data_IF_147343707440
#
_entry.id   IF_147343707440
#
_cell.length_a   1.000
_cell.length_b   1.000
_cell.length_c   1.000
_cell.angle_alpha   90.00
_cell.angle_beta   90.00
_cell.angle_gamma   90.00
#
_symmetry.space_group_name_H-M   'P 1'
#
loop_
_entity.id
_entity.type
_entity.pdbx_description
1 polymer ?
#
# COMPACT_ATOMS: atom_id res chain seq x y z
N UNK A 1 32.78 21.90 7.86
CA UNK A 1 32.07 20.32 7.87
C UNK A 1 31.19 20.18 8.40
N UNK A 2 31.08 20.51 9.51
CA UNK A 2 29.83 20.33 10.47
C UNK A 2 29.13 21.08 10.37
N UNK A 3 28.79 22.13 9.65
CA UNK A 3 27.65 22.67 9.39
C UNK A 3 27.07 21.90 7.87
N UNK A 4 27.57 21.45 7.15
CA UNK A 4 26.87 20.61 6.23
C UNK A 4 25.73 19.15 6.78
N UNK A 5 27.00 18.99 7.79
CA UNK A 5 25.85 18.00 8.62
C UNK A 5 24.78 18.13 9.18
N UNK A 6 24.82 19.19 9.69
CA UNK A 6 23.40 19.58 10.38
C UNK A 6 22.34 20.09 9.25
N UNK A 7 22.99 20.68 7.91
CA UNK A 7 21.93 20.84 6.85
C UNK A 7 21.06 19.49 6.96
N UNK A 8 22.08 18.45 6.59
CA UNK A 8 21.44 17.11 5.99
C UNK A 8 20.41 16.47 6.93
N UNK A 9 20.86 16.80 8.21
CA UNK A 9 19.83 16.29 9.45
C UNK A 9 18.35 16.79 9.10
N UNK A 10 18.57 18.31 8.95
CA UNK A 10 17.54 19.24 9.15
C UNK A 10 16.70 18.91 8.14
N UNK A 11 17.03 18.56 7.08
CA UNK A 11 16.26 17.53 5.74
C UNK A 11 15.56 16.39 5.82
N UNK A 12 16.47 15.37 6.59
CA UNK A 12 16.14 14.19 7.11
C UNK A 12 14.09 14.44 7.55
N UNK A 13 15.10 15.50 8.41
CA UNK A 13 13.88 15.41 9.81
C UNK A 13 12.44 16.06 9.58
N UNK A 14 12.52 16.83 8.73
CA UNK A 14 11.44 17.79 7.83
C UNK A 14 11.10 16.36 6.54
N UNK A 15 11.66 15.47 6.10
CA UNK A 15 10.72 14.44 5.08
C UNK A 15 9.98 14.14 6.82
N UNK A 16 11.06 13.09 7.62
CA UNK A 16 10.12 12.24 8.33
C UNK A 16 8.43 12.91 8.80
N UNK A 17 8.62 14.45 9.02
CA UNK A 17 7.41 14.63 9.96
C UNK A 17 6.72 14.78 8.64
N UNK A 18 6.89 15.01 7.46
CA UNK A 18 6.17 15.06 6.03
C UNK A 18 5.47 13.52 6.09
N UNK A 19 5.74 12.54 6.23
CA UNK A 19 5.85 11.08 6.32
C UNK A 19 4.67 10.47 7.61
N UNK A 20 4.87 11.32 8.66
CA UNK A 20 4.23 10.75 9.88
C UNK A 20 2.86 11.68 10.08
N UNK A 21 2.60 12.86 9.00
CA UNK A 21 1.48 13.72 9.20
C UNK A 21 0.23 13.16 8.72
N UNK A 22 0.37 12.67 8.04
CA UNK A 22 -1.21 11.75 7.83
C UNK A 22 -0.72 10.33 6.31
N UNK A 23 -1.71 10.15 5.97
CA UNK A 23 -1.61 9.21 4.63
C UNK A 23 -0.82 9.68 3.54
N UNK A 24 -0.71 10.67 3.41
CA UNK A 24 0.02 11.75 2.18
C UNK A 24 -0.67 10.87 1.04
N UNK A 25 0.23 10.32 -0.08
CA UNK A 25 0.01 10.05 -1.09
C UNK A 25 -0.88 8.83 -1.05
N UNK A 26 -0.86 8.13 0.01
CA UNK A 26 -1.28 6.46 0.21
C UNK A 26 -2.90 6.87 -0.15
N UNK A 27 -3.45 7.74 1.15
CA UNK A 27 -4.85 7.89 1.12
C UNK A 27 -5.76 8.18 -0.19
N UNK A 28 -6.63 7.23 -0.05
CA UNK A 28 -7.47 7.62 -1.45
C UNK A 28 -8.16 6.34 -2.07
N UNK A 29 -8.88 6.50 -3.12
CA UNK A 29 -8.97 5.17 -3.70
C UNK A 29 -8.03 4.68 -5.15
N UNK A 30 -7.68 3.43 -4.52
CA UNK A 30 -6.99 3.09 -5.69
C UNK A 30 -7.59 1.83 -6.26
N UNK A 31 -7.70 1.60 -7.75
CA UNK A 31 -7.68 0.54 -8.48
C UNK A 31 -6.15 0.01 -8.69
N UNK A 32 -6.88 -1.57 -8.07
CA UNK A 32 -5.97 -2.47 -8.30
C UNK A 32 -5.70 -2.56 -10.26
N UNK A 33 -4.51 -2.99 -10.62
CA UNK A 33 -4.27 -2.91 -11.91
C UNK A 33 -3.49 -4.45 -12.39
N UNK A 34 -2.45 -4.56 -11.58
CA UNK A 34 -2.15 -6.30 -11.56
C UNK A 34 -1.65 -6.61 -10.96
N UNK A 35 -1.34 -8.10 -10.28
CA UNK A 35 -1.28 -8.52 -9.59
C UNK A 35 0.06 -9.53 -10.42
N UNK A 36 0.93 -9.88 -9.73
CA UNK A 36 2.29 -10.20 -9.80
C UNK A 36 2.05 -11.95 -8.78
N UNK A 37 2.17 -12.79 -8.98
CA UNK A 37 2.42 -13.82 -8.07
C UNK A 37 3.80 -13.96 -8.17
N UNK A 38 4.91 -13.78 -6.99
CA UNK A 38 5.93 -14.21 -7.45
C UNK A 38 6.11 -15.64 -7.61
N UNK A 39 5.80 -16.21 -6.57
CA UNK A 39 6.07 -17.93 -6.45
C UNK A 39 5.87 -18.49 -7.73
N UNK A 40 4.91 -18.26 -8.01
CA UNK A 40 4.42 -19.11 -9.44
C UNK A 40 4.59 -18.37 -11.13
N UNK A 41 5.72 -16.57 -11.04
CA UNK A 41 6.00 -16.25 -12.09
C UNK A 41 4.61 -16.07 -12.52
N UNK A 42 3.69 -15.59 -12.33
CA UNK A 42 2.23 -15.20 -12.93
C UNK A 42 1.59 -14.01 -12.86
N UNK A 43 1.61 -13.32 -13.93
CA UNK A 43 0.75 -12.08 -14.00
C UNK A 43 -0.55 -11.79 -14.41
N UNK A 44 -1.29 -11.43 -13.42
CA UNK A 44 -2.50 -11.54 -13.22
C UNK A 44 -3.15 -9.92 -13.83
N UNK A 45 -3.80 -10.13 -14.88
CA UNK A 45 -4.54 -8.43 -15.67
C UNK A 45 -5.75 -8.08 -14.67
N UNK A 46 -5.34 -7.01 -13.78
CA UNK A 46 -7.11 -6.41 -13.29
C UNK A 46 -7.19 -5.30 -13.55
N UNK A 47 -7.25 -4.79 -14.52
CA UNK A 47 -7.28 -3.71 -15.11
C UNK A 47 -9.03 -3.54 -16.06
N UNK A 48 -9.23 -4.56 -16.28
CA UNK A 48 -10.87 -4.88 -16.79
C UNK A 48 -11.30 -5.16 -15.65
N UNK A 49 -11.74 -4.79 -14.38
CA UNK A 49 -12.12 -5.86 -13.21
C UNK A 49 -11.79 -4.57 -12.45
N UNK A 50 -13.06 -4.15 -11.68
CA UNK A 50 -13.62 -3.21 -10.52
C UNK A 50 -13.05 -3.91 -8.98
N UNK A 51 -12.07 -3.91 -9.28
CA UNK A 51 -11.56 -4.23 -7.83
C UNK A 51 -10.34 -2.86 -7.12
N UNK A 52 -10.73 -2.27 -6.43
CA UNK A 52 -10.14 -1.45 -5.74
C UNK A 52 -10.36 -1.76 -3.95
N UNK A 53 -9.11 -0.95 -3.33
CA UNK A 53 -8.48 -0.63 -2.28
C UNK A 53 -9.00 1.17 -1.50
N UNK A 54 -9.71 1.22 -0.70
CA UNK A 54 -10.22 2.76 -0.42
C UNK A 54 -9.52 2.77 0.84
N UNK A 55 -8.06 4.02 1.15
CA UNK A 55 -7.26 3.74 2.36
C UNK A 55 -8.02 5.21 2.99
N UNK A 56 -8.40 5.65 3.95
CA UNK A 56 -9.10 6.54 4.61
C UNK A 56 -8.33 6.65 6.09
N UNK A 57 -7.85 7.59 6.79
CA UNK A 57 -7.43 7.62 7.75
C UNK A 57 -6.48 5.91 8.20
N UNK A 58 -6.78 5.52 9.85
CA UNK A 58 -6.19 4.08 9.27
C UNK A 58 -7.15 2.85 9.28
N UNK A 59 -7.84 3.00 7.63
CA UNK A 59 -9.16 2.03 7.66
C UNK A 59 -8.63 1.91 6.16
N UNK A 60 -8.49 0.30 5.58
CA UNK A 60 -8.47 0.40 4.71
C UNK A 60 -9.89 -0.42 4.25
N UNK A 61 -10.46 -0.38 3.05
CA UNK A 61 -11.77 -0.74 3.07
C UNK A 61 -11.46 -1.65 1.08
N UNK A 62 -12.19 -3.09 0.92
CA UNK A 62 -11.96 -3.27 -0.57
C UNK A 62 -13.63 -3.69 -0.54
N UNK A 63 -13.87 -3.60 -2.52
CA UNK A 63 -14.92 -3.62 -3.23
C UNK A 63 -15.48 -4.99 -2.94
N UNK A 64 -15.08 -5.96 -2.36
CA UNK A 64 -15.64 -7.48 -1.94
C UNK A 64 -15.77 -7.79 -0.59
N UNK A 65 -16.23 -6.34 0.76
CA UNK A 65 -16.45 -6.32 1.69
C UNK A 65 -15.31 -6.56 2.65
N UNK A 66 -14.03 -6.39 1.99
CA UNK A 66 -13.28 -6.20 3.16
C UNK A 66 -13.35 -4.90 3.59
N UNK A 67 -12.68 -4.96 5.21
CA UNK A 67 -12.85 -3.69 5.99
C UNK A 67 -11.28 -4.34 6.82
N UNK A 68 -10.34 -3.46 7.16
CA UNK A 68 -9.15 -4.02 8.26
C UNK A 68 -8.80 -2.54 8.75
N UNK A 69 -7.51 -2.12 9.07
CA UNK A 69 -6.89 -1.63 9.91
C UNK A 69 -5.29 -1.78 8.90
N UNK A 70 -5.25 -0.51 8.90
CA UNK A 70 -2.88 -0.36 8.27
C UNK A 70 -2.24 0.63 9.50
N UNK A 71 -1.23 0.27 9.32
CA UNK A 71 -0.07 0.69 9.57
C UNK A 71 1.02 1.47 8.74
N UNK A 72 1.10 2.26 7.95
CA UNK A 72 2.32 2.82 7.45
C UNK A 72 3.27 3.21 7.70
N UNK A 73 4.58 2.49 8.23
CA UNK A 73 5.99 2.95 9.22
C UNK A 73 6.72 2.54 8.30
N UNK A 74 7.63 4.04 7.93
CA UNK A 74 8.38 3.95 6.90
C UNK A 74 8.20 3.54 5.48
N UNK A 75 8.97 2.30 4.84
CA UNK A 75 8.37 1.55 3.24
C UNK A 75 7.61 0.30 3.79
N UNK A 76 7.08 0.31 4.65
CA UNK A 76 6.18 -0.57 5.10
C UNK A 76 4.68 -0.57 5.39
N UNK A 77 3.72 -0.99 5.10
CA UNK A 77 2.38 -1.27 5.22
C UNK A 77 1.93 -2.51 5.64
N UNK A 78 1.51 -2.09 6.97
CA UNK A 78 0.66 -3.56 7.99
C UNK A 78 -0.52 -3.29 7.79
N UNK A 79 -0.96 -4.56 7.49
CA UNK A 79 -2.46 -4.61 7.03
C UNK A 79 -3.22 -5.60 8.05
N UNK A 80 -4.01 -5.37 8.65
CA UNK A 80 -4.44 -6.29 9.48
C UNK A 80 -6.14 -6.22 8.92
N UNK A 81 -6.61 -7.17 8.60
CA UNK A 81 -8.01 -7.30 8.38
C UNK A 81 -9.27 -7.97 9.46
N UNK A 82 -10.43 -6.68 9.73
CA UNK A 82 -11.43 -7.02 10.91
C UNK A 82 -12.24 -7.49 9.91
N UNK A 83 -12.37 -7.36 8.87
CA UNK A 83 -13.52 -8.59 7.91
C UNK A 83 -12.95 -8.57 6.84
N UNK A 84 -12.88 -10.29 6.69
CA UNK A 84 -12.03 -10.78 5.23
C UNK A 84 -13.19 -10.61 4.08
N UNK A 85 -12.24 -9.90 3.14
CA UNK A 85 -12.91 -9.95 1.84
C UNK A 85 -13.09 -11.15 1.23
N UNK A 86 -14.33 -11.11 0.73
CA UNK A 86 -15.21 -12.82 0.40
C UNK A 86 -13.70 -13.37 -0.32
N UNK A 87 -13.29 -13.30 -1.52
CA UNK A 87 -12.01 -13.49 -2.04
C UNK A 87 -10.76 -12.76 -1.88
N UNK A 88 -10.09 -12.62 -1.11
CA UNK A 88 -8.84 -11.80 -0.48
C UNK A 88 -7.43 -11.94 -1.84
N UNK A 89 -7.62 -13.30 -2.47
CA UNK A 89 -6.86 -13.39 -3.69
C UNK A 89 -7.42 -12.05 -5.10
N UNK A 90 -8.46 -12.23 -4.72
CA UNK A 90 -9.33 -11.64 -5.93
C UNK A 90 -8.70 -10.07 -5.81
N UNK A 91 -8.30 -9.14 -4.85
CA UNK A 91 -8.30 -8.01 -4.52
C UNK A 91 -6.65 -7.65 -3.99
N UNK A 92 -5.49 -9.00 -3.85
CA UNK A 92 -4.31 -8.88 -3.73
C UNK A 92 -3.90 -8.86 -2.34
N UNK A 93 -4.79 -9.31 -1.84
CA UNK A 93 -4.76 -9.97 -0.01
C UNK A 93 -4.85 -11.50 0.44
N UNK A 94 -3.66 -12.12 -0.17
CA UNK A 94 -3.44 -13.12 0.20
C UNK A 94 -2.78 -13.70 1.20
N UNK A 95 -3.19 -12.91 2.13
CA UNK A 95 -2.99 -13.49 4.00
C UNK A 95 -3.89 -11.90 4.70
N UNK A 96 -4.76 -11.95 4.53
CA UNK A 96 -5.67 -10.80 5.14
C UNK A 96 -5.72 -10.94 6.65
N UNK A 97 -5.57 -12.09 7.55
CA UNK A 97 -5.24 -11.76 8.70
C UNK A 97 -4.75 -10.67 8.79
N UNK A 98 -3.18 -10.75 8.97
CA UNK A 98 -2.11 -9.99 9.22
C UNK A 98 -0.83 -10.25 7.73
N UNK A 99 -0.98 -8.69 6.68
CA UNK A 99 -0.49 -8.57 5.54
C UNK A 99 0.71 -8.02 6.20
N UNK A 100 2.15 -8.24 5.58
CA UNK A 100 2.92 -6.92 5.28
C UNK A 100 3.23 -6.77 4.03
N UNK A 101 3.20 -5.30 3.42
CA UNK A 101 3.79 -4.77 2.23
C UNK A 101 4.81 -4.14 2.00
N UNK A 102 5.43 -3.90 1.89
CA UNK A 102 6.68 -3.01 1.32
C UNK A 102 6.31 -1.88 -0.16
N UNK A 103 6.28 -1.38 0.52
CA UNK A 103 6.11 0.32 -0.36
C UNK A 103 6.95 0.52 -1.26
N UNK A 104 7.09 0.13 -2.42
CA UNK A 104 8.27 0.15 -3.50
C UNK A 104 8.12 1.45 -4.66
N UNK A 105 6.57 1.78 -4.43
CA UNK A 105 6.41 3.14 -5.19
C UNK A 105 5.10 3.62 -4.77
N UNK A 106 5.38 4.69 -4.46
CA UNK A 106 4.00 5.61 -4.22
C UNK A 106 4.09 7.39 -4.84
N UNK A 107 3.03 7.37 -5.31
CA UNK A 107 3.06 8.77 -5.81
C UNK A 107 1.70 9.52 -5.61
N UNK A 108 1.13 9.96 -6.33
CA UNK A 108 -0.16 10.87 -6.25
C UNK A 108 -1.06 10.39 -6.99
N UNK A 109 -0.41 9.42 -8.25
CA UNK A 109 -1.17 8.76 -9.18
C UNK A 109 -0.95 7.01 -9.30
N UNK A 110 -0.14 6.30 -8.55
CA UNK A 110 0.78 5.15 -8.53
C UNK A 110 0.87 4.55 -7.47
N UNK A 111 0.95 3.45 -7.06
CA UNK A 111 1.03 2.87 -6.09
C UNK A 111 1.96 1.15 -6.57
N UNK A 112 3.04 0.91 -5.98
CA UNK A 112 3.58 -0.38 -6.08
C UNK A 112 3.38 -1.23 -4.73
N UNK A 113 3.09 -2.33 -4.54
CA UNK A 113 3.29 -2.60 -3.32
C UNK A 113 3.50 -4.14 -3.45
N UNK A 114 4.26 -4.67 -2.62
CA UNK A 114 5.08 -5.92 -2.47
C UNK A 114 5.02 -6.66 -1.16
N UNK A 115 4.58 -7.84 -1.31
CA UNK A 115 4.58 -8.87 -0.41
C UNK A 115 5.83 -10.09 -0.31
N UNK A 116 5.12 -10.73 0.34
CA UNK A 116 6.42 -12.19 0.17
C UNK A 116 5.79 -13.06 -1.08
N UNK A 117 4.39 -12.75 -1.21
CA UNK A 117 3.68 -13.57 -2.22
C UNK A 117 2.92 -13.03 -3.35
N UNK A 118 3.06 -11.89 -3.41
CA UNK A 118 2.47 -11.20 -4.59
C UNK A 118 3.40 -9.40 -5.05
N UNK A 119 3.18 -8.54 -5.87
CA UNK A 119 3.23 -7.06 -6.11
C UNK A 119 2.30 -6.91 -6.73
N UNK A 120 1.98 -5.85 -6.15
CA UNK A 120 0.67 -5.34 -6.58
C UNK A 120 0.68 -4.26 -7.19
N UNK A 121 0.34 -3.53 -8.63
CA UNK A 121 0.42 -2.01 -8.86
C UNK A 121 -0.96 -1.99 -9.27
N UNK A 122 -0.88 -0.48 -8.42
CA UNK A 122 -2.26 0.29 -8.15
C UNK A 122 -2.00 1.95 -9.20
N UNK A 123 -3.60 2.13 -9.09
CA UNK A 123 -3.35 2.93 -10.14
C UNK A 123 -4.70 3.93 -9.30
N UNK A 124 -4.49 5.54 -8.87
CA UNK A 124 -5.18 6.40 -8.35
C UNK A 124 -6.77 6.76 -8.98
N UNK A 125 -7.61 6.75 -8.54
CA UNK A 125 -8.96 7.15 -9.42
C UNK A 125 -8.59 8.11 -9.34
#
# INVERSE_FOLDING_TARGET
MKRIIYALLCITLAISCQKADNNGDLGGWWKLMQIEEIENDTIIDKSNEDCFWAIQLEMITTNNGGKGRFQHIDDSLFVQMIQKPANGKNVGMYSPDNERFCVEKLTNKSMMLQSEKVRLKFRKF
#
